data_IF_174615315007
#
_entry.id   IF_174615315007
#
_cell.length_a   1.000
_cell.length_b   1.000
_cell.length_c   1.000
_cell.angle_alpha   90.00
_cell.angle_beta   90.00
_cell.angle_gamma   90.00
#
_symmetry.space_group_name_H-M   'P 1'
#
loop_
_entity.id
_entity.type
_entity.pdbx_description
1 polymer ?
#
# COMPACT_ATOMS: atom_id res chain seq x y z
N UNK A 1 35.67 2.35 11.44
CA UNK A 1 36.14 1.84 12.57
C UNK A 1 35.00 1.18 13.36
N UNK A 2 34.74 -0.11 14.26
CA UNK A 2 34.50 -0.06 14.92
C UNK A 2 34.24 0.02 16.17
N UNK A 3 33.19 0.15 16.80
CA UNK A 3 33.76 1.37 18.35
C UNK A 3 34.00 -0.10 19.31
N UNK A 4 35.24 0.21 20.12
CA UNK A 4 35.60 -1.34 21.11
C UNK A 4 35.12 -0.76 22.76
N UNK A 5 34.04 -2.02 23.35
CA UNK A 5 34.25 -1.02 24.66
C UNK A 5 34.61 -2.46 25.94
N UNK A 6 34.30 -2.05 27.16
CA UNK A 6 34.42 -2.83 28.28
C UNK A 6 33.81 -4.10 28.60
N UNK A 7 32.44 -3.85 27.95
CA UNK A 7 31.93 -5.18 27.80
C UNK A 7 31.49 -6.07 26.17
N UNK A 8 31.95 -5.85 25.52
CA UNK A 8 32.14 -6.27 24.25
C UNK A 8 32.94 -7.76 25.05
N UNK A 9 32.58 -8.53 23.68
CA UNK A 9 32.96 -10.11 24.31
C UNK A 9 33.90 -10.68 23.08
N UNK A 10 35.55 -10.86 23.65
CA UNK A 10 36.29 -11.47 22.79
C UNK A 10 36.22 -12.19 21.94
N UNK A 11 36.75 -12.52 20.75
CA UNK A 11 36.36 -13.54 19.74
C UNK A 11 38.04 -13.77 19.73
N UNK A 12 38.44 -14.93 18.74
CA UNK A 12 39.78 -14.97 18.32
C UNK A 12 40.31 -14.25 17.38
N UNK A 13 40.03 -13.37 17.17
CA UNK A 13 40.54 -12.44 16.43
C UNK A 13 41.74 -11.87 16.43
N UNK A 14 42.56 -11.99 17.66
CA UNK A 14 43.86 -11.01 18.39
C UNK A 14 43.57 -9.96 18.70
N UNK A 15 43.10 -9.18 19.00
CA UNK A 15 42.48 -8.06 18.96
C UNK A 15 41.44 -8.04 20.54
N UNK A 16 41.96 -7.12 21.71
CA UNK A 16 41.37 -6.86 22.79
C UNK A 16 40.01 -5.94 22.22
N UNK A 17 39.29 -6.59 22.66
CA UNK A 17 37.87 -5.87 22.04
C UNK A 17 37.45 -5.44 23.58
N UNK A 18 37.21 -6.29 24.47
CA UNK A 18 36.73 -5.65 26.00
C UNK A 18 37.50 -5.23 26.57
N UNK A 19 38.32 -4.53 26.33
CA UNK A 19 39.62 -3.23 26.43
C UNK A 19 40.04 -3.41 27.87
N UNK A 20 40.17 -4.90 28.52
CA UNK A 20 41.06 -5.22 29.72
C UNK A 20 42.08 -5.63 29.61
N UNK A 21 43.30 -5.35 28.67
CA UNK A 21 44.45 -5.67 28.41
C UNK A 21 44.53 -7.15 28.24
N UNK A 22 43.88 -8.00 28.21
CA UNK A 22 43.81 -9.54 27.85
C UNK A 22 43.88 -9.85 26.20
N UNK A 23 43.98 -10.71 25.65
CA UNK A 23 43.55 -11.12 24.52
C UNK A 23 43.07 -12.29 24.06
N UNK A 24 41.73 -12.62 23.60
CA UNK A 24 41.01 -14.05 23.26
C UNK A 24 40.95 -14.64 24.37
N UNK A 25 40.40 -14.13 25.70
CA UNK A 25 40.29 -14.69 26.47
C UNK A 25 38.59 -14.49 26.65
N UNK A 26 38.60 -15.31 27.10
CA UNK A 26 37.24 -16.20 27.60
C UNK A 26 36.24 -16.19 25.95
N UNK A 27 36.89 -16.40 25.28
CA UNK A 27 36.43 -16.47 24.03
C UNK A 27 35.24 -17.81 24.28
N UNK A 28 34.16 -17.32 23.02
CA UNK A 28 33.08 -17.74 22.47
C UNK A 28 32.74 -18.10 21.16
N UNK A 29 32.48 -19.16 20.85
CA UNK A 29 32.34 -19.12 19.05
C UNK A 29 30.75 -18.77 19.02
N UNK A 30 30.91 -17.56 18.03
CA UNK A 30 29.74 -16.74 17.42
C UNK A 30 29.21 -17.29 16.22
N UNK A 31 27.86 -17.17 15.91
CA UNK A 31 28.20 -17.29 14.56
C UNK A 31 27.92 -16.23 13.53
N UNK A 32 28.39 -17.12 12.40
CA UNK A 32 28.90 -16.41 11.23
C UNK A 32 28.63 -16.50 9.77
N UNK A 33 27.63 -15.36 9.11
CA UNK A 33 26.42 -15.64 8.02
C UNK A 33 27.50 -14.92 6.65
N UNK A 34 27.41 -15.33 5.61
CA UNK A 34 27.96 -15.29 4.47
C UNK A 34 27.52 -13.86 4.17
N UNK A 35 28.61 -13.52 3.55
CA UNK A 35 28.48 -11.78 3.49
C UNK A 35 29.35 -11.59 1.56
N UNK A 36 28.44 -12.26 0.23
CA UNK A 36 28.89 -12.46 -0.43
C UNK A 36 29.21 -11.46 -1.02
N UNK A 37 28.76 -9.90 -1.21
CA UNK A 37 29.04 -8.96 -1.96
C UNK A 37 30.28 -7.94 -1.14
N UNK A 38 29.86 -7.98 0.20
CA UNK A 38 31.30 -7.53 1.02
C UNK A 38 30.60 -6.27 1.86
N UNK A 39 29.79 -5.93 2.07
CA UNK A 39 28.92 -4.27 2.67
C UNK A 39 29.13 -4.63 4.07
N UNK A 40 28.84 -6.15 4.50
CA UNK A 40 29.35 -5.93 6.24
C UNK A 40 28.18 -6.60 6.73
N UNK A 41 27.13 -6.60 5.88
CA UNK A 41 26.03 -7.71 6.56
C UNK A 41 25.90 -8.98 5.85
N UNK A 42 25.36 -9.80 6.33
CA UNK A 42 25.26 -11.69 5.51
C UNK A 42 23.73 -12.11 5.71
N UNK A 43 23.55 -13.17 5.07
CA UNK A 43 22.70 -13.69 4.28
C UNK A 43 21.84 -14.51 5.83
N UNK A 44 21.01 -13.82 5.82
CA UNK A 44 19.62 -14.45 6.82
C UNK A 44 19.13 -16.02 6.90
N UNK A 45 19.18 -16.03 5.21
CA UNK A 45 18.59 -17.17 4.89
C UNK A 45 19.46 -18.29 4.55
N UNK A 46 20.45 -18.41 4.32
CA UNK A 46 22.04 -19.05 4.45
C UNK A 46 22.50 -20.16 5.81
N UNK A 47 22.78 -20.74 5.87
CA UNK A 47 23.78 -21.51 7.17
C UNK A 47 24.89 -21.20 7.85
N UNK A 48 24.88 -20.24 9.06
CA UNK A 48 26.00 -19.74 9.12
C UNK A 48 26.69 -21.09 10.27
N UNK A 49 27.97 -20.44 9.72
CA UNK A 49 29.65 -21.26 10.01
C UNK A 49 29.52 -20.73 11.81
N UNK A 50 29.79 -21.44 13.09
CA UNK A 50 29.83 -21.14 13.92
C UNK A 50 31.45 -21.41 14.07
N UNK A 51 32.20 -20.33 14.62
CA UNK A 51 33.46 -20.43 14.57
C UNK A 51 34.27 -18.83 16.11
N UNK A 52 34.99 -19.37 16.53
CA UNK A 52 35.60 -18.51 17.50
C UNK A 52 36.36 -17.39 16.70
N UNK A 53 36.31 -17.35 15.45
CA UNK A 53 37.20 -15.64 14.76
C UNK A 53 36.37 -16.04 13.37
N UNK A 54 36.16 -14.40 13.13
CA UNK A 54 35.64 -14.07 12.04
C UNK A 54 36.18 -15.05 10.32
N UNK A 55 35.41 -15.94 9.91
CA UNK A 55 35.96 -16.69 8.42
C UNK A 55 36.16 -15.38 7.64
N UNK A 56 36.71 -15.44 6.42
CA UNK A 56 36.78 -14.45 5.28
C UNK A 56 35.76 -15.01 4.64
N UNK A 57 35.09 -13.79 4.60
CA UNK A 57 33.44 -13.15 3.35
C UNK A 57 32.61 -13.65 4.33
N UNK A 58 32.51 -13.57 5.38
CA UNK A 58 31.42 -13.75 6.30
C UNK A 58 31.47 -12.13 7.56
N UNK A 59 29.85 -11.97 7.76
CA UNK A 59 29.17 -10.92 8.86
C UNK A 59 28.82 -11.83 9.86
N UNK A 60 28.51 -10.76 10.99
CA UNK A 60 28.15 -11.30 12.20
C UNK A 60 26.72 -10.74 11.98
N UNK A 61 26.34 -10.02 10.89
CA UNK A 61 25.07 -9.42 10.94
C UNK A 61 23.90 -9.72 10.17
N UNK A 62 23.46 -10.60 10.42
CA UNK A 62 22.30 -10.97 9.67
C UNK A 62 20.94 -10.47 9.42
N UNK A 63 21.14 -9.84 8.58
CA UNK A 63 20.25 -8.75 8.25
C UNK A 63 20.35 -8.07 6.77
N UNK A 64 21.33 -8.80 5.96
CA UNK A 64 21.13 -8.79 4.33
C UNK A 64 19.72 -9.33 3.92
N UNK A 65 19.07 -8.60 2.73
CA UNK A 65 17.93 -8.89 2.36
C UNK A 65 18.38 -8.97 0.65
N UNK A 66 19.66 -9.12 0.37
CA UNK A 66 20.17 -9.92 -1.16
C UNK A 66 21.43 -9.18 -1.07
N UNK A 67 22.04 -10.84 -0.68
CA UNK A 67 23.53 -10.87 -0.34
C UNK A 67 24.48 -11.12 -2.07
N UNK A 68 23.92 -10.59 -3.04
CA UNK A 68 24.34 -10.82 -3.92
C UNK A 68 24.42 -9.30 -4.18
N UNK A 69 23.88 -7.99 -3.65
CA UNK A 69 24.12 -6.69 -4.48
C UNK A 69 24.07 -5.76 -3.08
N UNK A 70 25.36 -5.74 -2.86
CA UNK A 70 26.23 -5.07 -1.55
C UNK A 70 25.01 -3.07 -1.31
N UNK A 71 24.45 -2.65 -2.27
CA UNK A 71 23.52 -1.72 -2.22
C UNK A 71 22.33 -1.62 -1.88
N UNK A 72 21.96 -3.31 -1.06
CA UNK A 72 21.09 -3.26 -0.38
C UNK A 72 20.87 -4.26 1.32
N UNK A 73 20.67 -3.31 1.80
CA UNK A 73 21.69 -3.44 3.42
C UNK A 73 20.92 -2.66 4.41
N UNK A 74 20.49 -3.01 5.69
CA UNK A 74 20.32 -2.19 7.09
C UNK A 74 20.88 -0.76 7.29
N UNK A 75 21.98 -0.96 6.54
CA UNK A 75 22.72 0.66 6.61
C UNK A 75 22.46 1.61 5.03
N UNK A 76 21.61 1.25 4.34
CA UNK A 76 21.42 2.05 2.81
C UNK A 76 20.42 2.97 3.48
N UNK A 77 20.70 3.80 2.32
CA UNK A 77 19.77 4.71 1.66
C UNK A 77 18.39 4.05 1.02
N UNK A 78 17.24 3.72 2.32
CA UNK A 78 15.95 4.22 1.25
C UNK A 78 16.13 5.03 -0.08
N UNK A 79 15.97 4.02 -1.63
CA UNK A 79 15.77 4.53 -2.60
C UNK A 79 14.28 4.33 -3.18
N UNK A 80 13.67 5.60 -4.16
CA UNK A 80 12.21 5.75 -4.33
C UNK A 80 12.79 4.76 -5.71
N UNK A 81 12.42 3.81 -5.81
CA UNK A 81 13.15 2.91 -6.95
C UNK A 81 12.47 1.10 -6.52
N UNK A 82 11.85 0.97 -6.12
CA UNK A 82 10.34 0.00 -5.99
C UNK A 82 11.41 -1.36 -5.57
N UNK A 83 12.26 -1.21 -4.42
CA UNK A 83 13.02 -2.32 -3.58
C UNK A 83 13.22 -1.52 -2.63
N UNK A 84 13.24 -2.89 -1.35
CA UNK A 84 13.96 -2.56 0.24
C UNK A 84 15.35 -2.66 0.03
N UNK A 85 15.97 -1.25 -0.20
CA UNK A 85 17.06 -1.32 -0.18
C UNK A 85 17.71 -0.90 0.81
N UNK A 86 17.54 -0.62 1.99
CA UNK A 86 17.10 -0.60 3.43
C UNK A 86 17.44 -1.97 4.23
N UNK A 87 16.41 -3.03 3.35
CA UNK A 87 16.13 -4.70 4.34
C UNK A 87 15.22 -4.35 5.94
N UNK A 88 14.37 -3.18 5.95
CA UNK A 88 13.42 -2.94 7.05
C UNK A 88 12.52 -3.78 7.03
N UNK A 89 12.16 -4.22 5.52
CA UNK A 89 11.12 -5.37 5.44
C UNK A 89 9.98 -4.93 4.43
N UNK A 90 10.17 -3.31 4.34
CA UNK A 90 8.56 -2.55 3.79
C UNK A 90 9.57 -2.09 1.98
N UNK A 91 9.27 -2.81 0.98
CA UNK A 91 10.43 -1.75 -0.36
C UNK A 91 9.64 -0.23 -0.41
N UNK A 92 10.65 0.67 -0.19
CA UNK A 92 9.94 2.16 -0.79
C UNK A 92 8.83 1.93 -1.97
N UNK A 93 8.27 0.84 -2.40
CA UNK A 93 7.46 1.05 -3.38
C UNK A 93 6.19 -0.17 -3.06
N UNK A 94 5.26 -0.12 -2.43
CA UNK A 94 4.34 -0.92 -2.48
C UNK A 94 2.99 0.09 -2.89
N UNK A 95 2.99 0.21 -4.46
CA UNK A 95 1.83 1.06 -5.03
C UNK A 95 1.06 0.21 -4.58
N UNK A 96 0.38 0.01 -3.36
CA UNK A 96 -1.27 0.03 -3.16
C UNK A 96 -2.14 1.52 -2.79
N UNK A 97 -3.38 2.04 -2.57
CA UNK A 97 -4.32 2.79 -2.81
C UNK A 97 -3.76 3.49 -0.76
N UNK A 98 -3.04 4.18 -1.44
CA UNK A 98 -2.44 4.97 0.09
C UNK A 98 -1.30 4.81 0.86
N UNK A 99 -0.34 4.89 0.08
CA UNK A 99 1.17 4.16 1.21
C UNK A 99 2.06 4.49 -0.28
N UNK A 100 2.47 5.72 -0.56
CA UNK A 100 4.12 6.17 -1.17
C UNK A 100 4.41 7.42 -0.90
N UNK A 101 5.63 7.51 -0.90
CA UNK A 101 5.95 9.55 -0.84
C UNK A 101 4.93 10.16 -1.82
N UNK A 102 3.94 10.59 -1.71
CA UNK A 102 2.68 11.03 -2.22
C UNK A 102 2.03 11.17 -1.37
N UNK A 103 2.58 12.06 -0.19
CA UNK A 103 1.94 12.26 1.36
C UNK A 103 0.12 12.71 1.22
N UNK A 104 -0.04 13.60 0.03
CA UNK A 104 -1.56 13.96 -0.30
C UNK A 104 -2.62 13.16 -1.54
N UNK A 105 -1.68 12.10 -2.04
CA UNK A 105 -2.24 10.99 -3.00
C UNK A 105 -2.99 11.85 -3.96
N UNK A 106 -2.23 12.27 -4.74
CA UNK A 106 -2.57 12.66 -5.75
C UNK A 106 -2.41 12.03 -7.51
N UNK A 107 -1.18 11.26 -6.99
CA UNK A 107 -0.27 10.34 -7.99
C UNK A 107 0.86 10.88 -8.34
N UNK A 108 1.63 12.51 -7.71
CA UNK A 108 2.56 12.86 -8.42
C UNK A 108 3.12 12.46 -7.31
N UNK A 109 4.76 12.40 -6.88
CA UNK A 109 5.75 12.13 -5.88
C UNK A 109 6.41 13.33 -5.64
N UNK A 110 7.00 13.35 -4.27
CA UNK A 110 7.95 14.62 -3.61
C UNK A 110 9.22 14.98 -4.80
N UNK A 111 9.02 16.12 -4.79
CA UNK A 111 11.05 16.70 -5.12
C UNK A 111 12.27 16.07 -4.75
N UNK A 112 11.94 15.27 -3.85
CA UNK A 112 12.94 14.82 -2.69
C UNK A 112 12.95 13.15 -3.62
N UNK A 113 12.34 12.73 -3.96
CA UNK A 113 11.99 11.62 -4.72
C UNK A 113 12.17 11.53 -6.37
N UNK A 114 12.71 13.14 -6.69
CA UNK A 114 13.20 13.45 -7.65
C UNK A 114 11.70 13.33 -8.78
N UNK A 115 10.67 13.85 -8.04
CA UNK A 115 8.88 14.29 -8.55
C UNK A 115 9.01 15.69 -8.79
N UNK A 116 8.21 15.63 -9.21
CA UNK A 116 7.57 17.66 -9.71
C UNK A 116 6.51 18.41 -8.72
N UNK A 117 6.09 17.59 -7.81
CA UNK A 117 5.12 17.84 -6.80
C UNK A 117 6.05 19.27 -5.75
N UNK A 118 4.84 20.36 -6.06
CA UNK A 118 5.40 21.56 -4.96
C UNK A 118 4.69 21.73 -4.05
N UNK A 119 3.36 20.74 -3.40
CA UNK A 119 2.98 20.86 -2.49
C UNK A 119 2.20 19.44 -1.94
N UNK A 120 3.24 18.60 -1.53
CA UNK A 120 3.02 17.28 -1.05
C UNK A 120 2.11 16.98 0.05
N UNK A 121 1.41 17.60 0.71
CA UNK A 121 0.38 17.88 1.62
C UNK A 121 -1.09 17.95 1.45
N UNK A 122 -1.32 18.49 -0.24
CA UNK A 122 -2.38 19.17 -0.62
C UNK A 122 -2.35 18.37 -2.15
N UNK A 123 -3.63 17.45 -2.16
CA UNK A 123 -3.93 16.75 -3.52
C UNK A 123 -4.55 17.59 -4.44
N UNK A 124 -4.76 18.90 -4.09
CA UNK A 124 -4.91 20.04 -5.54
C UNK A 124 -3.87 20.82 -6.22
N UNK A 125 -2.46 20.27 -5.53
CA UNK A 125 -1.38 20.86 -6.01
C UNK A 125 -0.60 20.06 -6.46
N UNK A 126 0.09 20.07 -8.08
CA UNK A 126 0.35 18.76 -8.45
C UNK A 126 0.86 19.37 -9.71
N UNK A 127 1.99 18.64 -10.85
CA UNK A 127 1.99 18.77 -11.91
C UNK A 127 1.21 18.76 -13.09
N UNK A 128 0.68 19.75 -13.22
CA UNK A 128 -0.82 20.05 -14.33
C UNK A 128 -1.93 20.29 -13.96
N UNK A 129 -2.00 20.45 -12.54
CA UNK A 129 -3.04 20.83 -11.90
C UNK A 129 -3.98 21.93 -12.26
N UNK A 130 -4.92 22.08 -11.43
CA UNK A 130 -6.21 23.59 -11.94
C UNK A 130 -5.48 24.81 -11.13
N UNK A 131 -5.27 25.49 -11.63
CA UNK A 131 -5.29 27.22 -11.13
C UNK A 131 -6.30 27.51 -10.79
N UNK A 132 -6.94 27.90 -9.00
CA UNK A 132 -7.18 28.29 -8.24
C UNK A 132 -6.99 29.73 -7.70
N UNK A 133 -7.96 30.78 -7.42
CA UNK A 133 -8.28 31.99 -6.78
C UNK A 133 -7.36 31.96 -5.68
N UNK A 134 -6.51 31.17 -4.93
CA UNK A 134 -5.65 31.04 -3.82
C UNK A 134 -4.69 31.35 -3.64
N UNK A 135 -3.99 32.37 -4.52
CA UNK A 135 -2.66 32.65 -4.84
C UNK A 135 -1.90 31.64 -3.85
N UNK A 136 -1.49 30.43 -4.68
CA UNK A 136 -0.80 29.77 -4.76
C UNK A 136 -0.88 28.59 -6.60
N UNK A 137 0.58 28.18 -6.36
CA UNK A 137 0.58 27.79 -8.11
C UNK A 137 0.29 25.91 -7.77
N UNK A 138 -0.79 25.95 -7.93
CA UNK A 138 -1.52 24.78 -8.16
C UNK A 138 -1.27 23.55 -8.66
N UNK A 139 -0.90 24.26 -9.88
CA UNK A 139 -0.31 23.45 -11.69
C UNK A 139 1.40 23.24 -11.82
N UNK A 140 2.30 23.76 -10.38
CA UNK A 140 3.57 23.84 -10.38
C UNK A 140 4.62 24.23 -11.56
N UNK A 141 3.36 25.19 -12.22
CA UNK A 141 4.45 25.63 -13.54
C UNK A 141 5.35 26.80 -13.55
N UNK A 142 5.59 27.19 -11.90
CA UNK A 142 5.94 28.70 -11.27
C UNK A 142 5.33 29.70 -11.66
N UNK A 143 4.96 29.72 -12.15
CA UNK A 143 3.64 31.13 -11.92
C UNK A 143 2.50 30.96 -10.89
N UNK A 144 1.67 32.08 -10.74
CA UNK A 144 0.60 31.66 -9.64
C UNK A 144 -0.73 32.79 -10.04
N UNK A 145 -1.51 31.64 -10.14
CA UNK A 145 -3.41 32.24 -10.68
C UNK A 145 -3.61 33.00 -11.97
N UNK A 146 -2.84 32.06 -13.03
CA UNK A 146 -2.40 32.04 -14.50
C UNK A 146 -4.35 31.25 -15.02
N UNK A 147 -4.29 31.65 -15.94
CA UNK A 147 -5.50 31.07 -16.40
C UNK A 147 -6.87 30.43 -15.83
N UNK A 148 -7.21 31.09 -14.44
CA UNK A 148 -8.11 30.33 -13.29
C UNK A 148 -9.16 30.38 -13.91
N UNK A 149 -9.66 29.17 -13.58
CA UNK A 149 -11.43 28.71 -13.86
C UNK A 149 -12.46 28.60 -13.00
N UNK A 150 -13.40 29.02 -12.56
CA UNK A 150 -14.40 28.67 -12.06
C UNK A 150 -14.72 26.99 -11.84
N UNK A 151 -14.02 26.15 -10.90
CA UNK A 151 -14.25 24.65 -10.44
C UNK A 151 -15.44 24.41 -9.97
N UNK A 152 -16.17 22.96 -9.76
CA UNK A 152 -17.37 22.71 -8.98
C UNK A 152 -16.69 22.28 -7.72
N UNK A 153 -17.08 22.76 -6.57
CA UNK A 153 -16.99 22.05 -5.09
C UNK A 153 -17.70 21.21 -4.45
N UNK A 154 -17.55 20.25 -4.46
CA UNK A 154 -18.29 18.69 -3.56
C UNK A 154 -18.20 19.01 -1.94
N UNK A 155 -19.56 19.30 -1.29
CA UNK A 155 -19.35 18.81 0.12
C UNK A 155 -18.97 17.43 0.48
N UNK A 156 -18.51 17.89 1.18
CA UNK A 156 -17.49 16.28 1.60
C UNK A 156 -17.88 16.50 3.38
N UNK A 157 -18.60 16.26 3.91
CA UNK A 157 -19.44 15.94 5.12
C UNK A 157 -18.59 14.93 6.22
N UNK A 158 -17.95 14.13 5.57
CA UNK A 158 -18.18 13.02 6.11
C UNK A 158 -16.23 12.66 6.07
N UNK A 159 -15.16 13.23 5.14
CA UNK A 159 -14.19 13.74 5.72
C UNK A 159 -13.46 12.38 4.77
N UNK A 160 -13.90 11.68 3.47
CA UNK A 160 -13.21 10.66 3.08
C UNK A 160 -12.58 11.32 1.74
N UNK A 161 -12.94 12.22 1.57
CA UNK A 161 -11.66 12.96 0.22
C UNK A 161 -12.79 13.01 -1.06
N UNK A 162 -13.73 13.00 -0.90
CA UNK A 162 -14.91 12.53 -2.52
C UNK A 162 -16.62 13.69 -1.72
N UNK A 163 -16.94 14.22 -2.38
CA UNK A 163 -18.56 15.01 -2.05
C UNK A 163 -19.63 14.86 -2.64
N UNK A 164 -20.29 15.21 -2.31
CA UNK A 164 -22.16 14.83 -2.14
C UNK A 164 -22.06 15.62 -3.71
N UNK A 165 -22.40 14.92 -4.99
CA UNK A 165 -22.46 15.53 -6.56
C UNK A 165 -24.05 16.36 -6.46
N UNK A 166 -25.18 16.32 -4.96
CA UNK A 166 -26.12 16.81 -4.95
C UNK A 166 -25.90 18.49 -4.41
N UNK A 167 -24.92 18.60 -3.48
CA UNK A 167 -24.19 19.86 -2.56
C UNK A 167 -23.03 20.05 -3.29
N UNK A 168 -23.19 21.15 -4.77
CA UNK A 168 -22.46 22.29 -4.90
C UNK A 168 -22.19 23.30 -5.14
N UNK A 169 -21.07 24.02 -5.06
CA UNK A 169 -20.82 25.04 -5.36
C UNK A 169 -19.46 25.72 -6.54
N UNK A 170 -19.95 26.52 -7.13
CA UNK A 170 -18.88 26.82 -8.43
C UNK A 170 -18.09 28.22 -7.86
N UNK A 171 -16.90 28.07 -7.76
CA UNK A 171 -15.60 29.02 -7.46
C UNK A 171 -14.83 28.73 -7.85
N UNK A 172 -13.88 29.87 -8.17
CA UNK A 172 -12.23 29.24 -8.29
C UNK A 172 -11.54 29.90 -6.82
N UNK A 173 -12.22 30.45 -6.10
CA UNK A 173 -11.53 30.03 -4.59
C UNK A 173 -12.10 28.88 -3.99
N UNK A 174 -11.32 28.37 -3.40
CA UNK A 174 -11.06 26.93 -2.47
C UNK A 174 -12.56 27.58 -1.25
N UNK A 175 -13.30 26.26 -1.40
CA UNK A 175 -14.15 26.14 -0.43
C UNK A 175 -14.32 25.77 0.91
N UNK A 176 -14.35 26.32 2.00
CA UNK A 176 -13.98 25.37 3.37
C UNK A 176 -15.15 24.18 3.48
N UNK A 177 -14.70 22.94 3.66
CA UNK A 177 -15.41 21.56 4.15
C UNK A 177 -15.69 20.92 2.35
N UNK A 178 -15.04 21.41 1.42
CA UNK A 178 -15.27 21.18 -0.17
C UNK A 178 -14.11 20.35 -0.77
N UNK A 179 -14.83 19.38 -1.52
CA UNK A 179 -13.12 18.64 -2.21
C UNK A 179 -13.47 19.22 -3.82
N UNK A 180 -12.70 18.97 -4.70
CA UNK A 180 -12.97 18.90 -6.18
C UNK A 180 -13.41 17.42 -7.08
N UNK A 181 -13.46 16.41 -5.85
CA UNK A 181 -14.26 15.18 -6.26
C UNK A 181 -15.35 14.68 -6.15
N UNK A 182 -16.03 14.44 -6.62
CA UNK A 182 -17.35 14.48 -6.57
C UNK A 182 -17.83 12.86 -6.72
N UNK A 183 -18.82 12.34 -6.11
CA UNK A 183 -19.17 11.06 -6.79
C UNK A 183 -19.93 10.69 -5.33
N UNK A 184 -18.99 11.06 -4.65
CA UNK A 184 -19.86 10.48 -3.38
C UNK A 184 -21.39 9.93 -3.57
N UNK A 185 -22.24 9.17 -2.88
CA UNK A 185 -23.33 8.06 -2.98
C UNK A 185 -23.96 8.02 -1.14
N UNK A 186 -23.03 7.95 -0.20
CA UNK A 186 -23.07 8.62 0.74
C UNK A 186 -22.29 9.22 1.65
N UNK A 187 -22.11 11.06 1.35
CA UNK A 187 -21.81 12.24 2.06
C UNK A 187 -21.74 11.94 3.97
N UNK A 188 -22.09 10.99 4.61
CA UNK A 188 -22.22 10.51 5.87
C UNK A 188 -21.78 9.31 6.26
N UNK A 189 -20.91 8.96 5.24
CA UNK A 189 -20.42 7.52 6.17
C UNK A 189 -19.11 7.46 5.08
N UNK A 190 -17.51 7.75 5.54
CA UNK A 190 -16.40 7.82 4.92
C UNK A 190 -15.87 6.61 4.50
N UNK A 191 -16.91 5.50 4.10
CA UNK A 191 -16.40 4.03 3.57
C UNK A 191 -17.23 3.59 2.71
N UNK A 192 -18.35 4.56 2.17
CA UNK A 192 -18.84 4.12 1.02
C UNK A 192 -18.53 5.51 -0.04
N UNK A 193 -17.85 5.41 -0.91
CA UNK A 193 -16.80 5.91 -1.93
C UNK A 193 -16.58 5.70 -3.53
N UNK A 194 -16.44 6.25 -4.30
CA UNK A 194 -15.76 5.78 -5.58
C UNK A 194 -14.55 4.94 -5.45
N UNK A 195 -13.73 4.90 -4.62
CA UNK A 195 -11.91 4.62 -4.62
C UNK A 195 -12.31 3.43 -3.57
N UNK A 196 -12.94 3.02 -2.98
CA UNK A 196 -13.17 1.40 -2.29
C UNK A 196 -13.63 0.61 -3.27
N UNK A 197 -13.21 -0.56 -2.53
CA UNK A 197 -13.85 -2.13 -3.30
C UNK A 197 -15.01 -2.45 -2.48
N UNK A 198 -15.86 -2.88 -3.55
CA UNK A 198 -17.14 -3.18 -3.13
C UNK A 198 -17.13 -4.19 -1.81
N UNK A 199 -18.05 -3.99 -1.34
CA UNK A 199 -17.97 -5.61 -0.04
C UNK A 199 -19.29 -6.32 -0.30
N UNK A 200 -19.21 -7.37 -0.37
CA UNK A 200 -20.23 -8.42 -0.47
C UNK A 200 -21.09 -7.82 0.55
N UNK A 201 -22.19 -7.07 0.48
CA UNK A 201 -23.23 -6.50 1.74
C UNK A 201 -24.78 -6.12 1.19
N UNK A 202 -24.44 -5.56 0.17
CA UNK A 202 -26.12 -5.07 -0.37
C UNK A 202 -25.61 -3.71 -0.49
N UNK A 203 -24.84 -3.10 -0.66
CA UNK A 203 -24.77 -1.80 -1.00
C UNK A 203 -23.81 -1.18 -2.01
N UNK A 204 -23.83 -0.31 -2.54
CA UNK A 204 -23.26 -0.06 -3.88
C UNK A 204 -22.09 0.60 -2.78
N UNK A 205 -20.95 -0.02 -2.09
CA UNK A 205 -19.89 0.51 -0.96
C UNK A 205 -19.21 1.48 -2.45
N UNK A 206 -18.77 1.61 -3.89
CA UNK A 206 -17.91 2.34 -4.54
C UNK A 206 -18.47 3.03 -5.39
N UNK A 207 -19.93 3.55 -5.25
CA UNK A 207 -20.39 4.34 -6.46
C UNK A 207 -20.38 4.07 -7.44
N UNK A 208 -20.43 3.03 -7.65
CA UNK A 208 -20.38 2.63 -9.52
C UNK A 208 -21.81 2.66 -10.13
N UNK A 209 -22.59 2.59 -9.28
CA UNK A 209 -24.23 2.18 -9.38
C UNK A 209 -24.67 0.91 -9.53
N UNK A 210 -23.86 0.17 -9.50
CA UNK A 210 -23.95 -1.70 -9.21
C UNK A 210 -23.77 -1.76 -7.76
N UNK A 211 -23.92 -3.25 -7.15
CA UNK A 211 -23.97 -3.77 -5.65
C UNK A 211 -23.45 -4.58 -5.89
N UNK A 212 -22.56 -4.98 -4.67
CA UNK A 212 -21.71 -6.45 -4.95
C UNK A 212 -21.36 -6.78 -6.19
N UNK A 213 -20.18 -6.27 -7.44
CA UNK A 213 -19.67 -6.42 -8.22
C UNK A 213 -18.74 -7.21 -8.18
N UNK A 214 -17.84 -6.77 -8.74
CA UNK A 214 -16.40 -7.82 -8.56
C UNK A 214 -16.11 -9.13 -8.15
N UNK A 215 -16.89 -9.91 -7.84
CA UNK A 215 -17.10 -11.25 -8.15
C UNK A 215 -16.39 -11.88 -6.35
N UNK A 216 -16.83 -11.34 -5.77
CA UNK A 216 -16.19 -11.13 -4.18
C UNK A 216 -16.90 -12.27 -3.69
N UNK A 217 -16.95 -13.57 -4.09
CA UNK A 217 -16.80 -15.16 -3.43
C UNK A 217 -18.92 -15.52 -3.22
N UNK A 218 -19.65 -14.13 -4.03
CA UNK A 218 -21.16 -14.30 -4.48
C UNK A 218 -21.36 -15.81 -5.25
N UNK A 219 -22.06 -16.20 -4.81
CA UNK A 219 -23.03 -17.12 -5.77
C UNK A 219 -24.16 -16.79 -6.61
N UNK A 220 -24.16 -17.12 -8.08
CA UNK A 220 -25.34 -17.05 -8.85
C UNK A 220 -26.41 -18.33 -8.84
N UNK A 221 -27.62 -17.78 -7.89
CA UNK A 221 -28.59 -19.22 -7.84
C UNK A 221 -29.67 -18.87 -9.33
N UNK A 222 -30.37 -19.86 -9.36
CA UNK A 222 -31.43 -19.84 -10.22
C UNK A 222 -32.57 -20.64 -9.26
N UNK A 223 -33.71 -19.82 -9.96
CA UNK A 223 -35.11 -20.43 -8.91
C UNK A 223 -35.31 -22.18 -9.11
N UNK A 224 -35.49 -22.88 -8.48
CA UNK A 224 -35.48 -24.24 -8.31
C UNK A 224 -37.03 -24.51 -8.03
N UNK A 225 -38.20 -24.57 -8.88
CA UNK A 225 -39.49 -24.16 -8.17
C UNK A 225 -40.19 -25.77 -8.17
N UNK A 226 -39.41 -26.93 -8.78
CA UNK A 226 -40.21 -28.44 -8.54
C UNK A 226 -39.15 -29.12 -7.55
N UNK A 227 -37.45 -28.43 -7.14
CA UNK A 227 -36.71 -29.09 -6.27
C UNK A 227 -36.08 -30.30 -6.98
N UNK A 228 -35.69 -30.20 -8.36
CA UNK A 228 -34.93 -31.15 -8.80
C UNK A 228 -33.61 -30.76 -8.96
N UNK A 229 -33.29 -29.74 -8.27
CA UNK A 229 -31.56 -28.72 -8.15
C UNK A 229 -30.91 -28.41 -9.81
N UNK A 230 -31.82 -28.23 -10.47
CA UNK A 230 -31.48 -27.31 -11.79
C UNK A 230 -32.66 -26.41 -11.86
N UNK A 231 -31.88 -24.62 -11.94
CA UNK A 231 -33.22 -23.39 -11.94
C UNK A 231 -33.51 -22.87 -13.21
N UNK A 232 -34.41 -22.48 -13.39
CA UNK A 232 -34.58 -21.72 -14.90
C UNK A 232 -33.21 -20.54 -14.63
N UNK A 233 -32.77 -20.63 -15.77
CA UNK A 233 -31.42 -19.17 -16.75
C UNK A 233 -32.27 -17.74 -16.22
N UNK A 234 -33.72 -17.85 -16.80
CA UNK A 234 -34.52 -16.93 -16.81
C UNK A 234 -34.91 -15.91 -15.22
N UNK A 235 -34.50 -16.91 -14.34
CA UNK A 235 -35.30 -16.38 -13.04
C UNK A 235 -33.76 -16.85 -12.13
N UNK A 236 -32.84 -15.21 -11.99
CA UNK A 236 -31.22 -15.76 -11.09
C UNK A 236 -31.23 -14.68 -10.32
N UNK A 237 -30.89 -14.84 -8.99
CA UNK A 237 -30.28 -14.25 -8.51
C UNK A 237 -28.89 -14.16 -7.79
N UNK A 238 -28.03 -13.25 -7.76
CA UNK A 238 -26.69 -13.25 -7.28
C UNK A 238 -26.58 -12.84 -5.61
N UNK A 239 -26.24 -13.77 -5.02
CA UNK A 239 -26.07 -14.01 -3.37
C UNK A 239 -24.71 -13.69 -2.83
N UNK A 240 -24.38 -12.93 -1.92
CA UNK A 240 -23.63 -12.98 -1.33
C UNK A 240 -23.09 -14.09 -0.26
N UNK A 241 -21.58 -15.09 -0.69
CA UNK A 241 -21.57 -16.36 0.11
C UNK A 241 -22.05 -17.70 -0.41
N UNK A 242 -21.90 -18.26 0.40
CA UNK A 242 -22.04 -20.25 -0.47
C UNK A 242 -23.82 -20.64 0.17
N UNK A 243 -24.04 -19.54 0.54
CA UNK A 243 -25.88 -20.08 0.89
C UNK A 243 -26.80 -19.17 0.15
N UNK A 244 -27.56 -19.87 -1.34
CA UNK A 244 -27.69 -19.54 -2.39
C UNK A 244 -29.85 -19.54 -1.19
N UNK A 245 -30.57 -18.51 -1.71
CA UNK A 245 -32.12 -18.13 -0.93
C UNK A 245 -33.31 -19.36 -1.13
N UNK A 246 -33.45 -19.79 -0.09
CA UNK A 246 -34.88 -21.36 -0.09
C UNK A 246 -35.60 -21.17 -1.44
N UNK A 247 -35.24 -22.30 -2.41
CA UNK A 247 -35.67 -22.25 -3.80
C UNK A 247 -34.95 -21.93 -4.66
N UNK A 248 -33.63 -21.46 -4.61
CA UNK A 248 -32.35 -21.48 -5.36
C UNK A 248 -31.43 -22.05 -5.18
N UNK A 249 -30.73 -22.61 -6.65
CA UNK A 249 -30.04 -23.95 -7.01
C UNK A 249 -28.83 -23.17 -7.60
N UNK A 250 -27.48 -23.49 -7.92
CA UNK A 250 -26.02 -22.96 -8.47
C UNK A 250 -26.30 -23.53 -10.04
N UNK A 251 -27.17 -24.63 -10.11
CA UNK A 251 -27.09 -25.47 -11.44
C UNK A 251 -28.05 -24.55 -12.44
N UNK A 252 -27.45 -24.00 -13.62
CA UNK A 252 -28.23 -23.84 -14.52
C UNK A 252 -28.93 -24.89 -15.37
N UNK A 253 -30.06 -24.47 -16.20
CA UNK A 253 -30.34 -25.26 -17.06
C UNK A 253 -31.71 -26.09 -16.85
N UNK A 254 -32.76 -25.66 -16.23
CA UNK A 254 -33.91 -26.23 -16.58
C UNK A 254 -34.46 -25.52 -17.62
N UNK A 255 -35.31 -26.21 -17.55
CA UNK A 255 -36.43 -25.81 -19.14
C UNK A 255 -38.13 -25.65 -18.93
N UNK A 256 -38.42 -26.14 -17.84
CA UNK A 256 -39.28 -26.07 -17.19
C UNK A 256 -39.56 -26.32 -16.00
N UNK A 257 -39.84 -25.36 -15.09
CA UNK A 257 -40.21 -25.31 -13.66
C UNK A 257 -41.37 -25.90 -12.85
N UNK A 258 -41.88 -26.54 -13.24
CA UNK A 258 -43.29 -27.05 -13.23
C UNK A 258 -43.73 -28.50 -13.40
N UNK A 259 -43.02 -29.40 -13.67
CA UNK A 259 -43.78 -30.67 -13.45
C UNK A 259 -42.43 -31.53 -12.81
N UNK A 260 -43.02 -32.07 -11.74
CA UNK A 260 -42.49 -33.33 -11.00
C UNK A 260 -41.97 -34.58 -11.46
#
# INVERSE_FOLDING_TARGET
>A
MATRHGAQLEICDGINNDCDDAIDEKTVEQPWYPDTDGDGFGDPGEDPIVACAPPDGYSQLPLDCDDSDGTLHPAADELCNARDDDCDGYPGYLIERGDTEDDDRDGYADSSCGGDDCDDEDPAIYPGGIELCDALDNDCDGEVDEMVMDVTWYLDADGDGFGDPGDTVTSCERQVGRVLRGGDCADGNPVIHPDVVERCNGVDDDCDGTVDEGGLGGVRGYRDGDGDGFGLTSDSVFACGEALPSGYVPTPGDCNDGDD
#
